data_IF_299736412837
#
_entry.id   IF_299736412837
#
_cell.length_a   1.000
_cell.length_b   1.000
_cell.length_c   1.000
_cell.angle_alpha   90.00
_cell.angle_beta   90.00
_cell.angle_gamma   90.00
#
_symmetry.space_group_name_H-M   'P 1'
#
loop_
_entity.id
_entity.type
_entity.pdbx_description
1 polymer ?
#
# COMPACT_ATOMS: atom_id res chain seq x y z
N UNK A 1 13.08 -34.32 -11.03
CA UNK A 1 12.12 -33.16 -11.59
C UNK A 1 11.62 -32.53 -10.30
N UNK A 2 11.34 -31.75 -9.83
CA UNK A 2 10.94 -31.29 -8.59
C UNK A 2 9.85 -30.04 -8.59
N UNK A 3 8.98 -30.46 -9.02
CA UNK A 3 7.49 -29.62 -9.74
C UNK A 3 6.92 -29.05 -8.73
N UNK A 4 6.72 -30.00 -7.67
CA UNK A 4 6.17 -29.93 -6.33
C UNK A 4 6.03 -29.12 -4.96
N UNK A 5 7.10 -28.94 -4.82
CA UNK A 5 7.99 -27.77 -3.88
C UNK A 5 7.81 -26.18 -4.16
N UNK A 6 7.56 -25.42 -5.72
CA UNK A 6 7.54 -23.97 -5.74
C UNK A 6 6.65 -24.06 -5.56
N UNK A 7 5.50 -24.64 -6.21
CA UNK A 7 3.49 -24.38 -5.64
C UNK A 7 3.07 -23.87 -4.51
N UNK A 8 3.53 -25.29 -3.51
CA UNK A 8 3.51 -24.59 -2.09
C UNK A 8 3.91 -22.87 -1.36
N UNK A 9 4.79 -23.15 -1.70
CA UNK A 9 5.73 -22.20 -1.49
C UNK A 9 5.00 -20.30 -2.08
N UNK A 10 4.70 -20.34 -3.26
CA UNK A 10 3.87 -19.15 -4.33
C UNK A 10 2.57 -19.27 -3.53
N UNK A 11 1.56 -20.62 -3.11
CA UNK A 11 0.29 -20.61 -2.44
C UNK A 11 0.41 -19.72 -1.18
N UNK A 12 1.43 -20.01 0.31
CA UNK A 12 1.70 -19.68 1.04
C UNK A 12 1.77 -18.21 1.36
N UNK A 13 2.52 -17.42 0.39
CA UNK A 13 2.84 -16.01 -0.22
C UNK A 13 2.00 -15.39 -0.49
N UNK A 14 0.49 -15.94 -1.42
CA UNK A 14 -0.40 -15.65 -1.57
C UNK A 14 -1.66 -15.38 -0.38
N UNK A 15 -1.69 -16.30 0.12
CA UNK A 15 -2.60 -16.05 1.48
C UNK A 15 -2.17 -15.12 2.69
N UNK A 16 -0.70 -15.12 2.92
CA UNK A 16 0.46 -13.84 3.60
C UNK A 16 -0.36 -12.55 2.85
N UNK A 17 0.25 -12.35 1.70
CA UNK A 17 -0.66 -11.02 1.07
C UNK A 17 -1.87 -10.26 0.82
N UNK A 18 -2.52 -11.71 0.94
CA UNK A 18 -4.14 -11.63 1.36
C UNK A 18 -4.25 -11.39 2.71
N UNK A 19 -3.78 -11.75 3.76
CA UNK A 19 -3.88 -11.54 4.95
C UNK A 19 -3.76 -9.89 5.44
N UNK A 20 -2.54 -9.47 5.22
CA UNK A 20 -2.01 -8.08 5.45
C UNK A 20 -2.62 -7.50 4.63
N UNK A 21 -3.19 -7.49 3.41
CA UNK A 21 -4.13 -6.56 2.87
C UNK A 21 -4.98 -6.32 3.39
N UNK A 22 -6.25 -7.53 4.35
CA UNK A 22 -7.04 -7.79 5.21
C UNK A 22 -6.56 -6.60 6.41
N UNK A 23 -6.03 -7.18 6.71
CA UNK A 23 -5.37 -6.25 8.09
C UNK A 23 -5.05 -4.83 7.83
N UNK A 24 -4.55 -4.09 6.50
CA UNK A 24 -4.93 -3.11 6.22
C UNK A 24 -6.25 -2.60 5.71
N UNK A 25 -7.16 -3.50 5.61
CA UNK A 25 -8.23 -3.28 5.39
C UNK A 25 -9.65 -3.01 6.82
N UNK A 26 -8.95 -3.97 7.06
CA UNK A 26 -9.67 -4.05 8.84
C UNK A 26 -8.60 -2.88 10.15
N UNK A 27 -7.46 -1.81 9.73
CA UNK A 27 -6.83 -1.12 10.66
C UNK A 27 -8.17 -0.09 10.48
N UNK A 28 -8.59 0.29 11.40
CA UNK A 28 -9.20 1.46 11.83
C UNK A 28 -8.55 2.86 11.86
N UNK A 29 -7.83 2.81 11.36
CA UNK A 29 -6.90 4.59 11.23
C UNK A 29 -6.58 4.81 9.65
N UNK A 30 -6.47 3.81 8.98
CA UNK A 30 -6.26 2.87 7.42
C UNK A 30 -7.49 3.92 6.60
N UNK A 31 -7.04 4.89 5.71
CA UNK A 31 -7.71 5.33 4.43
C UNK A 31 -7.18 4.43 3.48
N UNK A 32 -7.59 4.25 2.31
CA UNK A 32 -7.69 4.30 0.83
C UNK A 32 -7.92 5.22 0.37
N UNK A 33 -7.03 5.76 -0.19
CA UNK A 33 -6.95 7.25 -1.17
C UNK A 33 -6.42 7.24 -2.56
N UNK A 34 -7.17 7.95 -3.55
CA UNK A 34 -6.83 8.25 -4.74
C UNK A 34 -5.25 9.01 -5.14
N UNK A 35 -5.30 9.33 -6.21
CA UNK A 35 -3.79 9.22 -6.55
C UNK A 35 -3.18 10.98 -6.31
N UNK A 36 -4.94 11.49 -7.02
CA UNK A 36 -4.26 12.94 -6.35
C UNK A 36 -4.54 13.02 -5.31
N UNK A 37 -5.48 12.72 -3.95
CA UNK A 37 -5.64 12.84 -3.03
C UNK A 37 -4.32 12.64 -2.13
N UNK A 38 -3.98 11.48 -2.07
CA UNK A 38 -1.80 11.22 -1.72
C UNK A 38 -1.01 11.94 -2.05
N UNK A 39 -0.93 12.70 -3.45
CA UNK A 39 -0.17 13.43 -3.76
C UNK A 39 -0.43 14.77 -3.01
N UNK A 40 -1.28 15.26 -2.95
CA UNK A 40 -1.83 16.75 -1.89
C UNK A 40 -1.40 16.58 -0.81
N UNK A 41 -1.26 15.51 0.04
CA UNK A 41 -1.02 14.75 1.45
C UNK A 41 0.69 14.85 0.78
N UNK A 42 0.80 14.21 0.40
CA UNK A 42 2.59 13.90 -0.23
C UNK A 42 3.38 15.64 0.36
N UNK A 43 2.72 16.23 -0.87
CA UNK A 43 3.16 17.39 -0.61
C UNK A 43 2.78 18.52 -0.01
N UNK A 44 1.67 18.07 1.27
CA UNK A 44 1.29 19.32 2.63
C UNK A 44 2.28 19.72 3.20
N UNK A 45 2.33 20.47 4.17
CA UNK A 45 2.75 20.61 5.19
C UNK A 45 2.98 20.14 6.67
N UNK A 46 1.58 19.30 6.34
CA UNK A 46 1.88 18.51 7.37
C UNK A 46 2.92 17.78 7.62
N UNK A 47 2.87 17.19 9.10
CA UNK A 47 4.09 16.50 9.17
C UNK A 47 3.60 14.78 8.97
N UNK A 48 4.00 14.44 8.28
CA UNK A 48 3.46 12.94 7.55
C UNK A 48 5.28 12.01 7.11
N UNK A 49 5.36 11.26 7.67
CA UNK A 49 6.02 9.81 7.80
C UNK A 49 5.42 8.77 6.44
N UNK A 50 6.87 8.18 5.60
CA UNK A 50 6.12 7.27 4.93
C UNK A 50 6.19 6.21 5.44
N UNK A 51 5.36 5.67 4.64
CA UNK A 51 5.31 4.13 5.53
C UNK A 51 4.47 3.13 4.37
N UNK A 52 5.68 3.01 3.02
CA UNK A 52 5.15 2.02 2.29
C UNK A 52 5.47 1.27 2.69
N UNK A 53 4.73 0.09 1.77
CA UNK A 53 4.46 -1.69 1.88
C UNK A 53 5.18 -2.48 0.56
N UNK A 54 6.15 -2.48 0.64
CA UNK A 54 6.91 -2.68 -0.88
C UNK A 54 6.48 -4.39 -0.73
N UNK A 55 5.78 -5.10 0.12
CA UNK A 55 5.66 -6.64 0.31
C UNK A 55 4.14 -6.52 -0.37
N UNK A 56 2.93 -5.59 0.00
CA UNK A 56 1.92 -5.35 -0.21
C UNK A 56 1.58 -4.45 -1.72
N UNK A 57 2.61 -3.93 -2.20
CA UNK A 57 2.94 -3.24 -3.41
C UNK A 57 1.86 -2.09 -3.03
N UNK A 58 1.82 -1.65 -1.68
CA UNK A 58 1.24 -0.37 -1.21
C UNK A 58 2.17 0.83 -1.36
N UNK A 59 1.85 2.20 -1.57
CA UNK A 59 2.48 3.28 -1.22
C UNK A 59 1.65 3.84 0.68
N UNK A 60 2.60 4.54 1.18
CA UNK A 60 2.08 5.46 2.44
C UNK A 60 1.98 6.13 2.68
N UNK A 61 1.63 7.05 3.72
CA UNK A 61 1.61 8.40 4.39
C UNK A 61 0.88 8.05 5.91
N UNK A 62 1.58 8.22 6.83
CA UNK A 62 1.12 8.36 8.19
C UNK A 62 1.32 9.68 8.44
N UNK A 63 0.40 10.69 9.22
CA UNK A 63 -0.06 11.60 9.72
C UNK A 63 0.69 11.84 11.20
N UNK A 64 1.51 12.28 11.95
CA UNK A 64 2.17 12.18 13.08
C UNK A 64 1.54 12.62 13.84
N UNK A 65 0.70 13.50 13.43
CA UNK A 65 -0.48 14.25 14.57
C UNK A 65 -1.54 13.22 15.19
N UNK A 66 -2.42 12.36 14.65
CA UNK A 66 -3.47 11.56 14.39
C UNK A 66 -3.03 10.26 14.47
N UNK A 67 -2.13 9.53 13.50
CA UNK A 67 -1.80 8.43 13.97
C UNK A 67 -2.21 7.83 12.59
N UNK A 68 -2.83 8.60 11.84
CA UNK A 68 -4.14 8.35 10.46
C UNK A 68 -3.09 7.76 9.59
N UNK A 69 -3.17 6.76 8.52
CA UNK A 69 -2.47 6.28 7.65
C UNK A 69 -3.33 6.21 6.46
N UNK A 70 -3.17 7.04 5.75
CA UNK A 70 -3.18 7.16 3.52
C UNK A 70 -2.39 6.16 3.25
N UNK A 71 -3.33 5.46 2.37
CA UNK A 71 -2.73 4.35 2.10
C UNK A 71 -3.65 4.23 0.32
N UNK A 72 -1.99 3.70 -0.83
CA UNK A 72 -2.59 3.96 -2.19
C UNK A 72 -1.61 2.40 -2.77
N UNK A 73 -2.39 2.20 -3.58
CA UNK A 73 -2.06 0.99 -4.68
C UNK A 73 -0.87 1.84 -5.48
N UNK A 74 0.74 0.75 -5.26
CA UNK A 74 1.92 1.32 -6.41
C UNK A 74 1.19 1.48 -8.00
N UNK A 75 0.32 0.12 -8.00
CA UNK A 75 -0.10 0.37 -9.96
C UNK A 75 -1.26 1.11 -10.21
N UNK A 76 -2.28 1.39 -9.31
CA UNK A 76 -2.64 3.51 -9.55
C UNK A 76 -1.80 4.28 -9.53
N UNK A 77 -0.77 4.59 -9.00
CA UNK A 77 0.31 5.54 -8.67
C UNK A 77 0.59 5.47 -10.09
N UNK A 78 1.62 4.50 -9.91
CA UNK A 78 2.11 4.30 -11.80
C UNK A 78 1.17 4.99 -12.55
N UNK A 79 -0.10 4.15 -13.01
CA UNK A 79 -1.39 4.34 -14.23
C UNK A 79 -0.91 6.11 -14.06
N UNK A 80 -1.28 6.43 -13.35
CA UNK A 80 -1.60 8.26 -12.86
C UNK A 80 -0.78 8.65 -13.35
N UNK A 81 0.62 8.30 -13.14
CA UNK A 81 2.19 8.96 -13.33
C UNK A 81 2.32 9.10 -14.70
N UNK A 82 1.24 8.02 -15.16
CA UNK A 82 1.77 8.21 -17.21
C UNK A 82 0.95 8.49 -17.90
N UNK A 83 -0.18 9.21 -17.47
CA UNK A 83 -1.36 9.81 -17.62
C UNK A 83 -1.34 11.61 -17.97
N UNK A 84 0.03 11.66 -16.66
CA UNK A 84 0.41 13.36 -16.54
C UNK A 84 2.14 13.71 -16.68
N UNK A 85 2.41 12.69 -17.40
CA UNK A 85 3.88 12.59 -18.23
C UNK A 85 3.83 12.73 -19.95
#
# INVERSE_FOLDING_TARGET
>A
MTIGQDFRQDVDRMRDLESRRNELRNCSDCEFVEPEEFLQRAVSREPLMRADDPTASLLGLIELATGRRFVIEAEKMASFSAMIG
#
